data_IF_101302115697
#
_entry.id   IF_101302115697
#
_cell.length_a   1.000
_cell.length_b   1.000
_cell.length_c   1.000
_cell.angle_alpha   90.00
_cell.angle_beta   90.00
_cell.angle_gamma   90.00
#
_symmetry.space_group_name_H-M   'P 1'
#
loop_
_entity.id
_entity.type
_entity.pdbx_description
1 polymer ?
#
# COMPACT_ATOMS: atom_id res chain seq x y z
N UNK A 1 9.39 0.14 15.02
CA UNK A 1 9.78 0.22 15.98
C UNK A 1 11.83 0.11 16.22
N UNK A 2 12.31 1.32 16.24
CA UNK A 2 11.67 2.26 17.42
C UNK A 2 11.20 3.47 16.68
N UNK A 3 11.22 3.57 15.35
CA UNK A 3 10.44 4.50 14.79
C UNK A 3 8.98 3.81 13.98
N UNK A 4 8.12 4.30 13.78
CA UNK A 4 6.90 3.72 12.99
C UNK A 4 7.32 4.66 11.70
N UNK A 5 7.41 3.77 10.63
CA UNK A 5 7.86 4.05 9.33
C UNK A 5 6.25 4.00 8.60
N UNK A 6 5.67 3.55 8.65
CA UNK A 6 4.26 2.97 8.11
C UNK A 6 3.13 4.23 8.72
N UNK A 7 3.46 4.92 9.55
CA UNK A 7 2.70 6.06 10.55
C UNK A 7 3.01 7.17 9.62
N UNK A 8 4.80 7.54 9.83
CA UNK A 8 5.47 8.62 8.74
C UNK A 8 4.51 9.04 7.73
N UNK A 9 4.48 7.29 6.84
CA UNK A 9 4.58 7.67 5.38
C UNK A 9 2.77 8.12 5.40
N UNK A 10 1.74 7.29 6.18
CA UNK A 10 0.45 7.40 6.52
C UNK A 10 0.04 8.78 6.24
N UNK A 11 0.68 9.81 7.45
CA UNK A 11 0.87 11.07 8.21
C UNK A 11 1.41 12.15 7.31
N UNK A 12 2.47 11.52 6.18
CA UNK A 12 2.85 12.21 5.26
C UNK A 12 2.29 12.32 4.04
N UNK A 13 1.38 11.37 3.33
CA UNK A 13 0.82 11.47 2.45
C UNK A 13 -0.75 11.66 2.46
N UNK A 14 -2.01 11.77 3.72
CA UNK A 14 -3.00 11.95 4.29
C UNK A 14 -2.87 13.61 3.83
N UNK A 15 -2.55 14.66 4.04
CA UNK A 15 -2.84 15.99 3.74
C UNK A 15 -2.72 16.36 2.33
N UNK A 16 -2.48 15.18 1.44
CA UNK A 16 -2.76 15.45 -0.14
C UNK A 16 -3.89 14.86 -0.79
N UNK A 17 -4.33 14.16 -0.23
CA UNK A 17 -5.88 13.29 -0.49
C UNK A 17 -6.83 14.36 0.23
N UNK A 18 -6.98 14.80 -1.20
CA UNK A 18 -8.91 15.05 -1.14
C UNK A 18 -10.31 14.15 -0.72
N UNK A 19 -10.13 13.33 0.38
CA UNK A 19 -11.13 12.41 0.74
C UNK A 19 -12.72 12.73 0.41
N UNK A 20 -12.89 13.94 0.63
CA UNK A 20 -14.02 14.63 0.23
C UNK A 20 -14.33 14.01 -1.27
N UNK A 21 -13.60 14.07 -2.47
CA UNK A 21 -13.95 13.70 -3.98
C UNK A 21 -13.03 12.07 -4.33
N UNK A 22 -12.76 12.00 -2.95
CA UNK A 22 -11.65 10.60 -3.34
C UNK A 22 -13.41 9.53 -3.02
N UNK A 23 -13.26 8.19 -3.71
CA UNK A 23 -14.00 7.15 -3.92
C UNK A 23 -13.14 5.83 -3.77
N UNK A 24 -14.02 5.20 -3.03
CA UNK A 24 -13.39 3.53 -3.01
C UNK A 24 -14.76 2.76 -4.07
N UNK A 25 -14.72 2.42 -4.77
CA UNK A 25 -15.28 1.32 -5.64
C UNK A 25 -15.32 -0.27 -4.92
N UNK A 26 -16.78 -0.46 -4.73
CA UNK A 26 -16.91 -2.08 -4.52
C UNK A 26 -16.79 -2.35 -3.24
N UNK A 27 -17.02 -1.75 -2.15
CA UNK A 27 -15.69 -1.43 -1.25
C UNK A 27 -16.28 -2.92 -0.58
N UNK A 28 -17.46 -3.93 -0.43
CA UNK A 28 -18.17 -4.73 -0.17
C UNK A 28 -17.15 -6.40 -0.51
N UNK A 29 -16.35 -6.02 -1.66
CA UNK A 29 -15.25 -7.05 -2.28
C UNK A 29 -13.99 -7.20 -1.16
N UNK A 30 -13.76 -5.85 -0.40
CA UNK A 30 -12.79 -5.95 0.92
C UNK A 30 -13.07 -6.65 1.72
N UNK A 31 -14.31 -7.04 2.38
CA UNK A 31 -14.70 -7.51 3.34
C UNK A 31 -14.28 -9.05 2.95
N UNK A 32 -15.00 -9.69 1.99
CA UNK A 32 -15.15 -10.80 1.21
C UNK A 32 -13.13 -11.37 1.33
N UNK A 33 -12.34 -10.51 0.90
CA UNK A 33 -11.18 -10.72 1.01
C UNK A 33 -10.96 -11.02 1.89
N UNK A 34 -11.14 -10.05 3.01
CA UNK A 34 -11.15 -10.27 4.42
C UNK A 34 -11.41 -11.93 4.91
N UNK A 35 -12.28 -12.38 4.72
CA UNK A 35 -13.05 -13.39 5.09
C UNK A 35 -11.79 -14.81 4.56
N UNK A 36 -11.74 -14.53 3.03
CA UNK A 36 -11.01 -15.92 2.08
C UNK A 36 -9.33 -15.48 2.75
N UNK A 37 -8.97 -14.06 3.49
CA UNK A 37 -7.49 -14.32 3.97
C UNK A 37 -7.73 -15.01 5.15
N UNK A 38 -9.01 -14.84 6.21
CA UNK A 38 -9.20 -15.28 7.44
C UNK A 38 -9.07 -17.41 7.18
N UNK A 39 -9.64 -17.98 6.11
CA UNK A 39 -9.59 -19.43 5.63
C UNK A 39 -7.99 -20.00 5.07
N UNK A 40 -6.97 -18.69 5.31
CA UNK A 40 -5.71 -19.19 4.68
C UNK A 40 -5.75 -19.16 3.16
N UNK A 41 -6.83 -18.68 2.65
CA UNK A 41 -6.58 -18.46 0.89
C UNK A 41 -5.18 -17.18 1.14
N UNK A 42 -4.62 -17.11 -0.38
CA UNK A 42 -4.20 -16.04 -0.88
C UNK A 42 -4.53 -15.22 -1.44
N UNK A 43 -4.68 -13.79 -1.23
CA UNK A 43 -5.26 -12.78 -2.83
C UNK A 43 -3.74 -12.06 -3.17
N UNK A 44 -3.93 -12.45 -5.12
CA UNK A 44 -3.10 -11.15 -5.53
C UNK A 44 -3.92 -10.25 -6.04
N UNK A 45 -3.46 -8.98 -6.03
CA UNK A 45 -4.09 -7.53 -6.14
C UNK A 45 -3.52 -7.47 -7.85
N UNK A 46 -4.06 -7.84 -8.68
CA UNK A 46 -3.59 -7.31 -10.51
C UNK A 46 -3.68 -5.82 -10.52
N UNK A 47 -3.12 -5.11 -10.14
CA UNK A 47 -3.30 -3.45 -10.12
C UNK A 47 -2.76 -2.73 -11.54
N UNK A 48 -3.01 -1.85 -11.47
CA UNK A 48 -2.23 -0.56 -12.40
C UNK A 48 -1.55 0.33 -11.77
N UNK A 49 -0.59 0.50 -11.55
CA UNK A 49 0.65 1.99 -10.94
C UNK A 49 0.56 2.93 -11.42
N UNK A 50 0.57 3.79 -10.62
CA UNK A 50 0.26 5.30 -10.95
C UNK A 50 1.60 6.20 -10.35
N UNK A 51 1.93 6.07 -9.09
CA UNK A 51 2.29 6.58 -8.56
C UNK A 51 3.29 5.87 -7.30
N UNK A 52 4.65 6.52 -7.12
CA UNK A 52 5.22 5.83 -5.58
C UNK A 52 4.48 5.93 -4.22
N UNK A 53 3.56 6.64 -4.37
CA UNK A 53 2.99 6.89 -2.91
C UNK A 53 1.44 5.82 -3.11
N UNK A 54 1.59 5.17 -4.48
CA UNK A 54 -0.13 3.91 -4.05
C UNK A 54 0.10 3.26 -3.25
N UNK A 55 1.10 2.93 -2.56
CA UNK A 55 0.80 1.24 -0.87
C UNK A 55 0.49 2.74 -0.15
N UNK A 56 0.44 4.12 -0.11
CA UNK A 56 -0.09 5.30 1.16
C UNK A 56 -1.38 5.26 0.65
N UNK A 57 -1.66 5.83 -0.47
CA UNK A 57 -3.22 5.67 -0.98
C UNK A 57 -3.92 4.61 -0.79
N UNK A 58 -3.52 3.46 -1.10
CA UNK A 58 -4.28 2.48 -1.33
C UNK A 58 -4.43 2.21 0.62
N UNK A 59 -3.69 1.99 1.32
CA UNK A 59 -3.61 2.33 2.99
C UNK A 59 -4.80 3.03 3.45
N UNK A 60 -4.32 4.35 3.05
CA UNK A 60 -5.48 5.78 3.51
C UNK A 60 -6.66 5.50 3.21
N UNK A 61 -7.29 5.12 2.08
CA UNK A 61 -8.59 4.62 1.13
C UNK A 61 -9.25 3.70 2.31
N UNK A 62 -8.50 2.63 2.72
CA UNK A 62 -9.20 1.39 3.61
C UNK A 62 -8.92 1.35 5.07
N UNK A 63 -8.15 2.36 5.30
CA UNK A 63 -7.86 2.31 7.30
C UNK A 63 -9.12 2.70 7.77
N UNK A 64 -10.16 2.95 7.25
CA UNK A 64 -11.51 3.21 8.20
C UNK A 64 -12.40 2.03 7.76
N UNK A 65 -12.01 1.43 6.49
CA UNK A 65 -13.12 -0.04 6.33
C UNK A 65 -12.51 -1.20 6.56
N UNK A 66 -11.16 -1.42 6.15
CA UNK A 66 -10.43 -2.56 5.93
C UNK A 66 -8.89 -2.33 6.20
N UNK A 67 -8.92 -2.18 7.73
CA UNK A 67 -7.41 -1.59 8.43
C UNK A 67 -6.46 -2.62 8.14
N UNK A 68 -7.05 -4.30 8.21
CA UNK A 68 -6.48 -5.06 8.22
C UNK A 68 -5.56 -5.40 6.78
N UNK A 69 -5.86 -5.23 5.54
CA UNK A 69 -5.80 -5.07 4.89
C UNK A 69 -4.99 -3.40 3.98
N UNK A 70 -4.85 -2.63 5.04
CA UNK A 70 -4.85 -1.24 4.69
C UNK A 70 -3.18 -1.81 5.47
N UNK A 71 -2.67 -2.20 6.10
CA UNK A 71 -1.59 -2.51 6.98
C UNK A 71 -0.91 -3.96 6.55
N UNK A 72 -1.49 -4.42 6.00
CA UNK A 72 -1.07 -5.92 5.49
C UNK A 72 -0.45 -6.63 4.25
N UNK A 73 -1.06 -5.53 3.20
CA UNK A 73 -0.78 -5.75 1.77
C UNK A 73 0.84 -5.92 1.64
N UNK A 74 1.09 -6.80 0.84
CA UNK A 74 2.40 -6.59 0.30
C UNK A 74 2.79 -6.34 -1.10
N UNK A 75 3.50 -5.23 -1.06
CA UNK A 75 3.64 -4.79 -2.41
C UNK A 75 4.98 -5.48 -3.51
N UNK A 76 5.34 -5.52 -4.58
CA UNK A 76 5.72 -5.81 -5.57
C UNK A 76 6.59 -4.79 -6.11
N UNK A 77 7.55 -4.10 -5.45
CA UNK A 77 8.16 -2.73 -5.48
C UNK A 77 9.80 -3.38 -6.55
N UNK A 78 9.87 -2.25 -6.92
CA UNK A 78 11.15 -1.94 -8.02
C UNK A 78 12.18 -1.38 -7.25
N UNK A 79 13.58 -1.03 -7.98
CA UNK A 79 15.04 -0.05 -7.44
C UNK A 79 14.21 0.69 -7.23
N UNK A 80 13.96 2.28 -8.00
CA UNK A 80 13.93 3.32 -7.47
C UNK A 80 13.01 3.88 -5.99
N UNK A 81 12.63 3.13 -5.66
CA UNK A 81 11.47 3.13 -4.53
C UNK A 81 12.45 2.60 -3.16
N UNK A 82 13.73 1.69 -3.18
CA UNK A 82 14.19 1.25 -2.57
C UNK A 82 15.57 1.78 -2.57
N UNK A 83 16.42 2.50 -3.71
CA UNK A 83 17.49 3.23 -3.94
C UNK A 83 17.63 4.18 -3.25
N UNK A 84 16.46 5.44 -3.95
CA UNK A 84 16.45 6.64 -3.69
C UNK A 84 16.57 7.20 -2.23
N UNK A 85 17.12 7.91 -1.66
CA UNK A 85 17.46 7.95 -0.10
C UNK A 85 16.14 8.95 0.08
N UNK A 86 15.26 9.83 -0.80
CA UNK A 86 13.85 10.43 -0.51
C UNK A 86 12.60 9.16 -0.30
N UNK A 87 12.99 8.58 -1.17
CA UNK A 87 12.09 7.26 -1.25
C UNK A 87 11.47 6.25 -0.05
N UNK A 88 12.88 5.67 0.14
CA UNK A 88 13.50 4.92 1.47
C UNK A 88 12.46 5.34 2.58
N UNK A 89 12.81 5.69 2.95
CA UNK A 89 11.60 5.97 4.67
C UNK A 89 10.41 5.75 4.15
N UNK A 90 9.77 5.63 3.05
CA UNK A 90 8.27 5.54 2.97
C UNK A 90 8.20 4.07 2.13
N UNK A 91 8.97 3.56 1.91
CA UNK A 91 9.43 1.87 1.36
C UNK A 91 9.62 0.95 2.63
N UNK A 92 10.34 2.17 3.56
CA UNK A 92 10.87 1.13 4.76
C UNK A 92 9.35 0.93 5.79
N UNK A 93 8.31 1.62 5.64
CA UNK A 93 6.96 1.60 5.92
C UNK A 93 5.89 0.81 5.82
N UNK A 94 6.10 -0.11 4.70
CA UNK A 94 5.48 -1.44 3.80
C UNK A 94 6.21 -2.41 3.91
N UNK A 95 5.15 -3.09 3.26
CA UNK A 95 5.13 -4.67 3.37
C UNK A 95 5.77 -4.93 2.04
N UNK A 96 7.36 -5.16 1.39
CA UNK A 96 7.28 -5.55 0.40
C UNK A 96 8.19 -6.73 -0.49
N UNK A 97 7.75 -7.00 -1.37
CA UNK A 97 8.74 -8.04 -2.69
C UNK A 97 9.10 -7.24 -3.15
N UNK A 98 10.76 -7.24 -3.43
CA UNK A 98 11.71 -6.50 -3.80
C UNK A 98 11.62 -7.01 -5.21
N UNK A 99 11.91 -6.44 -6.20
CA UNK A 99 12.12 -6.77 -7.94
C UNK A 99 12.80 -6.22 -8.43
N UNK A 100 13.69 -6.56 -9.72
CA UNK A 100 13.85 -5.80 -10.34
C UNK A 100 13.22 -5.74 -11.79
N UNK A 101 13.02 -4.47 -12.12
CA UNK A 101 12.40 -4.13 -12.97
C UNK A 101 12.96 -4.62 -14.39
N UNK A 102 12.23 -5.45 -15.17
CA UNK A 102 12.47 -5.75 -16.75
C UNK A 102 12.63 -4.73 -17.34
N UNK A 103 12.22 -3.35 -17.14
CA UNK A 103 12.14 -2.28 -18.38
C UNK A 103 13.14 -1.71 -17.62
N UNK A 104 14.46 -1.35 -16.37
CA UNK A 104 15.24 -1.21 -16.52
C UNK A 104 16.39 -2.35 -16.34
N UNK A 105 16.41 -3.21 -16.89
CA UNK A 105 17.04 -4.65 -17.18
C UNK A 105 17.69 -4.20 -18.43
#
# INVERSE_FOLDING_TARGET
>A
EPFDYYMFGQNYIRPLVDFRSSYVGNVSLFFEMEEKLNQGHNIVLISNHQTEADPAIIALLLESTNPHVAENLTYIAGDRVITDPLCKPFSMGRNLICVYSKKHM
#
